data_IF_785364530739
#
_entry.id   IF_785364530739
#
_cell.length_a   1.000
_cell.length_b   1.000
_cell.length_c   1.000
_cell.angle_alpha   90.00
_cell.angle_beta   90.00
_cell.angle_gamma   90.00
#
_symmetry.space_group_name_H-M   'P 1'
#
loop_
_entity.id
_entity.type
_entity.pdbx_description
1 polymer ?
#
# COMPACT_ATOMS: atom_id res chain seq x y z
N UNK A 1 18.26 8.05 -9.66
CA UNK A 1 17.35 8.72 -10.48
C UNK A 1 15.85 8.30 -9.53
N UNK A 2 15.43 9.61 -8.99
CA UNK A 2 14.49 8.74 -8.10
C UNK A 2 13.20 8.36 -9.11
N UNK A 3 12.72 7.46 -8.79
CA UNK A 3 12.09 6.71 -9.72
C UNK A 3 10.02 7.16 -9.54
N UNK A 4 9.09 6.75 -9.87
CA UNK A 4 8.02 7.35 -10.24
C UNK A 4 7.63 5.64 -9.95
N UNK A 5 6.01 5.99 -9.43
CA UNK A 5 5.05 4.68 -9.33
C UNK A 5 4.94 4.15 -10.30
N UNK A 6 5.71 2.73 -11.00
CA UNK A 6 5.53 2.20 -11.87
C UNK A 6 3.61 2.28 -12.15
N UNK A 7 2.57 1.82 -11.73
CA UNK A 7 1.33 1.83 -11.55
C UNK A 7 0.63 2.96 -11.23
N UNK A 8 -0.03 3.45 -11.86
CA UNK A 8 -1.10 4.31 -11.64
C UNK A 8 -2.10 4.55 -10.10
N UNK A 9 -2.70 5.12 -9.01
CA UNK A 9 -3.14 4.92 -8.05
C UNK A 9 -4.90 4.42 -8.46
N UNK A 10 -5.34 4.84 -9.92
CA UNK A 10 -6.71 3.52 -10.25
C UNK A 10 -6.50 3.05 -11.21
N UNK A 11 -4.70 2.27 -11.36
CA UNK A 11 -4.78 1.20 -12.36
C UNK A 11 -5.13 0.07 -11.70
N UNK A 12 -5.42 0.30 -10.29
CA UNK A 12 -6.06 -1.24 -9.95
C UNK A 12 -7.11 -2.19 -10.64
N UNK A 13 -7.81 -1.55 -11.64
CA UNK A 13 -8.42 -1.77 -12.71
C UNK A 13 -7.71 -3.15 -13.35
N UNK A 14 -6.41 -3.07 -13.74
CA UNK A 14 -5.58 -3.73 -14.80
C UNK A 14 -5.01 -4.54 -13.60
N UNK A 15 -5.09 -4.73 -12.50
CA UNK A 15 -5.24 -6.21 -11.62
C UNK A 15 -6.35 -6.30 -10.98
N UNK A 16 -7.67 -7.24 -11.36
CA UNK A 16 -8.79 -7.05 -10.62
C UNK A 16 -8.71 -7.98 -9.70
N UNK A 17 -7.55 -8.81 -9.89
CA UNK A 17 -7.51 -9.84 -8.30
C UNK A 17 -6.92 -9.18 -7.21
N UNK A 18 -6.27 -8.41 -7.02
CA UNK A 18 -5.30 -7.34 -6.28
C UNK A 18 -6.50 -6.34 -5.83
N UNK A 19 -7.38 -5.77 -6.36
CA UNK A 19 -8.31 -5.02 -6.61
C UNK A 19 -9.22 -5.47 -5.79
N UNK A 20 -10.00 -6.70 -5.78
CA UNK A 20 -10.92 -7.48 -5.32
C UNK A 20 -9.90 -8.02 -4.13
N UNK A 21 -9.41 -8.31 -3.52
CA UNK A 21 -8.70 -8.31 -2.29
C UNK A 21 -8.42 -7.56 -1.49
N UNK A 22 -7.98 -5.84 -2.18
CA UNK A 22 -7.79 -4.79 -1.47
C UNK A 22 -9.73 -4.38 -0.80
N UNK A 23 -10.48 -4.41 -1.74
CA UNK A 23 -11.95 -4.52 -1.06
C UNK A 23 -12.60 -5.52 -0.04
N UNK A 24 -11.90 -6.64 -0.23
CA UNK A 24 -12.55 -8.02 0.32
C UNK A 24 -11.94 -8.10 1.26
N UNK A 25 -10.75 -8.02 1.65
CA UNK A 25 -9.79 -8.62 2.73
C UNK A 25 -8.71 -7.65 2.48
N UNK A 26 -8.87 -6.65 2.77
CA UNK A 26 -7.49 -5.25 2.89
C UNK A 26 -6.82 -6.11 4.15
N UNK A 27 -7.25 -6.45 4.96
CA UNK A 27 -6.23 -6.96 6.00
C UNK A 27 -5.21 -8.02 5.68
N UNK A 28 -5.40 -8.66 4.85
CA UNK A 28 -4.73 -9.88 4.50
C UNK A 28 -3.75 -9.39 3.37
N UNK A 29 -3.94 -8.33 2.57
CA UNK A 29 -3.50 -7.85 1.37
C UNK A 29 -2.37 -6.69 2.20
N UNK A 30 -2.92 -5.95 3.26
CA UNK A 30 -1.70 -5.24 4.65
C UNK A 30 -0.65 -6.41 5.26
N UNK A 31 -1.27 -7.45 5.15
CA UNK A 31 -0.52 -8.43 6.25
C UNK A 31 0.75 -9.01 5.00
N UNK A 32 0.26 -9.04 3.70
CA UNK A 32 0.96 -9.53 3.20
C UNK A 32 1.72 -8.66 2.48
N UNK A 33 1.61 -7.38 2.37
CA UNK A 33 2.29 -6.05 1.86
C UNK A 33 3.71 -5.91 2.58
N UNK A 34 3.00 -5.96 4.10
CA UNK A 34 4.39 -5.83 5.30
C UNK A 34 4.96 -6.76 5.21
N UNK A 35 4.56 -8.09 5.28
CA UNK A 35 5.43 -8.76 4.92
C UNK A 35 6.19 -9.29 3.84
N UNK A 36 6.18 -8.69 2.67
CA UNK A 36 7.18 -8.68 1.65
C UNK A 36 8.39 -7.19 1.94
N UNK A 37 7.67 -6.00 2.80
CA UNK A 37 8.38 -4.98 3.27
C UNK A 37 9.36 -5.44 4.40
N UNK A 38 9.42 -6.51 4.91
CA UNK A 38 9.48 -7.34 5.99
C UNK A 38 9.35 -6.77 7.39
N UNK A 39 7.96 -5.96 7.43
CA UNK A 39 7.48 -6.08 8.64
C UNK A 39 6.70 -7.18 9.44
N UNK A 40 6.61 -7.11 10.76
CA UNK A 40 5.36 -7.98 11.13
C UNK A 40 4.07 -8.39 10.89
N UNK A 41 3.77 -9.02 9.76
CA UNK A 41 2.43 -9.08 9.46
C UNK A 41 1.19 -9.04 10.07
N UNK A 42 0.90 -9.52 11.06
CA UNK A 42 0.10 -10.16 12.12
C UNK A 42 0.43 -8.40 12.93
N UNK A 43 1.41 -7.51 13.78
CA UNK A 43 0.94 -6.67 14.43
C UNK A 43 0.32 -5.22 13.22
N UNK A 44 1.03 -5.32 12.23
CA UNK A 44 0.51 -4.32 10.86
C UNK A 44 -1.21 -4.56 11.12
N UNK A 45 -1.52 -5.68 10.58
CA UNK A 45 -2.84 -6.08 10.60
C UNK A 45 -3.70 -5.62 11.60
N UNK A 46 -3.91 -5.92 13.24
CA UNK A 46 -4.15 -5.81 14.32
C UNK A 46 -4.26 -3.81 14.61
N UNK A 47 -3.46 -3.27 13.82
CA UNK A 47 -3.21 -1.58 14.18
C UNK A 47 -4.10 -1.15 12.95
N UNK A 48 -3.67 -1.52 11.86
CA UNK A 48 -5.00 -1.33 10.79
C UNK A 48 -6.59 -1.05 10.89
N UNK A 49 -6.82 -2.28 12.06
CA UNK A 49 -8.18 -2.45 11.97
C UNK A 49 -8.14 -1.17 13.04
N UNK A 50 -7.59 -0.90 14.01
CA UNK A 50 -7.96 -0.07 15.13
C UNK A 50 -8.05 1.51 14.68
N UNK A 51 -6.54 1.46 14.02
CA UNK A 51 -5.77 2.81 13.75
C UNK A 51 -5.70 3.24 12.33
N UNK A 52 -6.42 2.87 11.42
CA UNK A 52 -6.86 3.63 10.04
C UNK A 52 -6.83 5.26 10.15
N UNK A 53 -5.83 5.87 9.69
CA UNK A 53 -5.11 5.59 7.98
C UNK A 53 -3.26 5.20 8.27
N UNK A 54 -2.87 5.53 9.63
CA UNK A 54 -1.90 5.70 10.35
C UNK A 54 -0.73 4.93 9.60
N UNK A 55 -1.03 2.89 10.25
CA UNK A 55 -0.44 2.18 9.70
C UNK A 55 -0.02 2.23 8.54
N UNK A 56 -1.04 2.44 7.02
CA UNK A 56 -1.14 2.42 5.79
C UNK A 56 -0.30 3.50 5.50
N UNK A 57 0.19 4.49 5.78
CA UNK A 57 0.57 5.89 5.39
C UNK A 57 2.25 5.04 5.92
N UNK A 58 2.61 4.62 7.06
CA UNK A 58 4.03 4.41 7.29
C UNK A 58 4.68 3.16 6.46
N UNK A 59 3.45 2.03 6.03
CA UNK A 59 3.91 1.16 4.96
C UNK A 59 3.96 1.66 3.27
N UNK A 60 3.33 2.31 3.60
CA UNK A 60 4.04 3.10 1.89
C UNK A 60 4.90 3.53 1.76
N UNK A 61 5.16 4.34 2.93
CA UNK A 61 6.47 4.68 3.27
C UNK A 61 8.01 4.52 2.82
N UNK A 62 7.72 3.31 3.40
CA UNK A 62 8.43 1.95 3.27
C UNK A 62 8.37 1.22 1.86
N UNK A 63 7.75 1.12 1.18
CA UNK A 63 7.48 0.79 -0.40
C UNK A 63 8.41 1.81 -1.22
N UNK A 64 8.13 2.79 -0.77
CA UNK A 64 8.65 3.96 -1.50
C UNK A 64 10.60 3.74 -1.46
N UNK A 65 11.14 3.67 0.18
CA UNK A 65 11.87 3.48 0.44
C UNK A 65 12.90 1.75 -0.23
N UNK A 66 11.90 0.99 -0.26
CA UNK A 66 12.67 -0.10 -0.81
C UNK A 66 12.45 0.26 -1.94
N UNK A 67 11.69 0.57 -3.02
CA UNK A 67 11.97 0.90 -4.47
C UNK A 67 11.98 2.02 -4.68
N UNK A 68 13.30 3.41 -4.40
CA UNK A 68 13.65 4.00 -4.77
C UNK A 68 12.63 5.20 -5.27
N UNK A 69 11.63 5.20 -4.71
CA UNK A 69 9.93 5.83 -5.33
C UNK A 69 10.41 7.14 -4.72
N UNK A 70 10.28 8.36 -5.63
CA UNK A 70 10.36 10.18 -5.13
C UNK A 70 8.94 10.34 -4.72
N UNK A 71 8.99 10.71 -3.52
CA UNK A 71 7.69 11.84 -2.84
C UNK A 71 7.26 12.38 -1.55
N UNK A 72 6.48 12.21 -0.86
CA UNK A 72 6.01 13.17 -0.01
C UNK A 72 5.31 12.70 1.31
N UNK A 73 5.30 12.69 2.61
CA UNK A 73 4.28 11.81 3.68
C UNK A 73 2.83 12.79 2.81
N UNK A 74 2.74 14.04 2.72
CA UNK A 74 1.59 14.68 2.44
C UNK A 74 0.80 13.97 1.19
N UNK A 75 1.45 13.67 0.34
CA UNK A 75 1.42 12.93 -1.20
C UNK A 75 0.54 11.78 -0.38
N UNK A 76 1.20 10.73 0.04
CA UNK A 76 1.03 9.69 0.90
C UNK A 76 -0.45 9.45 1.43
N UNK A 77 -0.31 10.79 2.63
CA UNK A 77 -1.93 11.01 3.15
C UNK A 77 -2.77 11.15 2.21
N UNK A 78 -2.97 12.44 1.23
CA UNK A 78 -3.79 12.75 0.59
C UNK A 78 -4.43 11.13 -0.41
N UNK A 79 -3.66 10.28 -0.53
CA UNK A 79 -3.80 9.11 -1.49
C UNK A 79 -4.53 8.09 -0.58
N UNK A 80 -4.07 7.88 0.65
CA UNK A 80 -4.61 6.96 1.54
C UNK A 80 -5.91 7.04 2.03
N UNK A 81 -6.06 8.51 2.18
CA UNK A 81 -7.98 9.55 2.55
C UNK A 81 -8.47 9.41 1.21
N UNK A 82 -7.68 9.72 -0.01
CA UNK A 82 -8.95 9.63 -1.36
C UNK A 82 -8.75 8.05 -1.20
N UNK A 83 -8.52 6.86 -1.69
CA UNK A 83 -8.65 5.65 -1.62
C UNK A 83 -7.60 4.66 -1.23
N UNK A 84 -7.85 4.76 -0.23
CA UNK A 84 -6.62 3.59 0.61
C UNK A 84 -6.96 1.92 -0.26
N UNK A 85 -8.14 1.37 -0.51
CA UNK A 85 -7.89 0.47 -1.55
C UNK A 85 -6.98 0.67 -2.87
N UNK A 86 -7.37 1.71 -3.22
CA UNK A 86 -6.13 1.99 -4.88
C UNK A 86 -4.90 1.91 -4.05
N UNK A 87 -4.65 2.31 -3.11
CA UNK A 87 -3.22 2.72 -2.61
C UNK A 87 -3.10 1.50 -2.41
N UNK A 88 -3.64 0.70 -1.30
CA UNK A 88 -3.36 -0.70 -0.78
C UNK A 88 -2.93 -1.63 -2.12
N UNK A 89 -3.83 -1.53 -3.27
CA UNK A 89 -3.73 -2.10 -4.49
C UNK A 89 -2.25 -2.07 -5.36
N UNK A 90 -1.99 -0.52 -5.76
CA UNK A 90 -0.45 0.63 -6.11
C UNK A 90 0.37 -0.51 -5.49
N UNK A 91 0.60 -0.22 -3.86
CA UNK A 91 1.54 -1.05 -3.19
C UNK A 91 1.99 -2.48 -3.23
N UNK A 92 0.80 -2.98 -3.34
CA UNK A 92 1.05 -4.41 -3.57
C UNK A 92 1.70 -5.01 -4.94
N UNK A 93 0.90 -3.91 -5.55
CA UNK A 93 1.17 -4.43 -7.39
C UNK A 93 3.13 -3.89 -7.51
N UNK A 94 3.33 -3.58 -7.06
CA UNK A 94 4.85 -2.38 -7.29
C UNK A 94 5.71 -3.15 -6.55
N UNK A 95 5.08 -4.13 -5.49
CA UNK A 95 5.66 -5.04 -4.71
C UNK A 95 6.03 -6.40 -5.31
N UNK A 96 4.78 -6.78 -5.90
CA UNK A 96 4.81 -7.84 -7.09
C UNK A 96 6.07 -8.25 -8.25
N UNK A 97 6.43 -6.40 -8.74
CA UNK A 97 7.13 -6.29 -10.05
C UNK A 97 8.48 -6.65 -8.92
#
# INVERSE_FOLDING_TARGET
MSKEWTHELFGCFDNVGICLLAHLVPCYLFGRLASDVGESCLICMLIDMFIYPWPHICIRGKVREQRDISGTIISDVVQVLCCSCCALAQEAQEMEE
#
